data_IF_298333175203
#
_entry.id   IF_298333175203
#
_cell.length_a   1.000
_cell.length_b   1.000
_cell.length_c   1.000
_cell.angle_alpha   90.00
_cell.angle_beta   90.00
_cell.angle_gamma   90.00
#
_symmetry.space_group_name_H-M   'P 1'
#
loop_
_entity.id
_entity.type
_entity.pdbx_description
1 polymer ?
#
# COMPACT_ATOMS: atom_id res chain seq x y z
N UNK A 1 6.11 -10.00 14.43
CA UNK A 1 6.81 -8.67 15.48
C UNK A 1 5.55 -7.95 16.17
N UNK A 2 5.17 -7.89 17.48
CA UNK A 2 4.52 -7.13 17.97
C UNK A 2 5.43 -5.75 18.52
N UNK A 3 5.43 -4.47 17.90
CA UNK A 3 6.26 -3.31 18.34
C UNK A 3 5.23 -2.77 19.01
N UNK A 4 3.91 -2.50 19.57
CA UNK A 4 3.67 -2.10 20.78
C UNK A 4 4.13 -3.08 22.31
N UNK A 5 4.14 -4.34 22.23
CA UNK A 5 4.63 -5.08 23.13
C UNK A 5 6.19 -5.91 23.18
N UNK A 6 6.87 -5.18 22.06
CA UNK A 6 8.02 -5.77 21.30
C UNK A 6 8.32 -7.14 21.73
N UNK A 7 7.28 -8.10 21.53
CA UNK A 7 7.43 -9.60 21.19
C UNK A 7 7.05 -10.23 20.16
N UNK A 8 8.21 -11.05 19.64
CA UNK A 8 7.80 -11.65 18.94
C UNK A 8 7.35 -13.30 18.47
N UNK A 9 6.04 -13.90 18.28
CA UNK A 9 5.56 -14.71 17.92
C UNK A 9 6.17 -15.63 16.60
N UNK A 10 6.62 -17.03 16.76
CA UNK A 10 7.47 -17.63 16.11
C UNK A 10 6.39 -19.06 16.13
N UNK A 11 5.74 -19.29 14.75
CA UNK A 11 4.55 -20.14 14.35
C UNK A 11 5.51 -21.02 13.26
N UNK A 12 5.08 -22.86 13.52
CA UNK A 12 5.15 -23.29 12.28
C UNK A 12 3.96 -23.94 12.07
N UNK A 13 3.25 -24.35 10.91
CA UNK A 13 2.30 -25.21 10.79
C UNK A 13 2.41 -26.55 9.74
N UNK A 14 1.77 -27.81 9.99
CA UNK A 14 1.64 -28.93 9.42
C UNK A 14 0.53 -28.86 8.48
N UNK A 15 0.56 -27.54 7.21
CA UNK A 15 -0.45 -27.58 6.70
C UNK A 15 -0.57 -28.11 5.54
N UNK A 16 1.06 -28.65 4.86
CA UNK A 16 1.25 -29.34 3.25
C UNK A 16 1.82 -30.63 3.70
N UNK A 17 2.71 -31.07 5.11
CA UNK A 17 3.11 -32.24 5.49
C UNK A 17 2.83 -33.10 6.59
N UNK A 18 3.32 -34.16 6.36
CA UNK A 18 2.93 -34.98 7.35
C UNK A 18 4.22 -35.37 8.33
N UNK A 19 4.28 -34.10 9.03
CA UNK A 19 5.36 -33.76 10.37
C UNK A 19 4.99 -34.04 11.67
N UNK A 20 5.35 -34.45 12.62
CA UNK A 20 5.08 -34.81 13.76
C UNK A 20 5.94 -33.61 14.44
N UNK A 21 4.88 -33.88 15.83
CA UNK A 21 4.93 -32.64 16.83
C UNK A 21 6.57 -32.42 17.37
N UNK A 22 7.51 -33.37 17.58
CA UNK A 22 8.78 -33.03 17.56
C UNK A 22 9.16 -32.45 16.83
N UNK A 23 8.98 -32.50 15.02
CA UNK A 23 9.62 -32.06 14.44
C UNK A 23 9.60 -30.66 14.19
N UNK A 24 7.96 -30.15 14.75
CA UNK A 24 7.52 -28.90 14.08
C UNK A 24 8.11 -28.32 15.47
N UNK A 25 8.44 -28.89 17.11
CA UNK A 25 9.44 -28.38 17.85
C UNK A 25 10.88 -27.89 17.89
N UNK A 26 11.49 -29.13 16.75
CA UNK A 26 12.65 -28.90 16.16
C UNK A 26 12.99 -27.62 15.55
N UNK A 27 11.82 -27.74 14.40
CA UNK A 27 11.91 -26.53 13.44
C UNK A 27 11.43 -25.20 14.36
N UNK A 28 11.06 -25.28 15.11
CA UNK A 28 10.87 -23.71 16.03
C UNK A 28 12.21 -23.67 17.09
N UNK A 29 12.71 -24.44 17.18
CA UNK A 29 13.96 -24.30 17.80
C UNK A 29 15.29 -24.14 17.36
N UNK A 30 15.11 -24.29 15.92
CA UNK A 30 16.05 -23.68 15.05
C UNK A 30 15.94 -22.68 14.25
N UNK A 31 14.46 -22.05 14.25
CA UNK A 31 14.11 -20.59 13.78
C UNK A 31 14.83 -19.65 15.02
N UNK A 32 14.50 -19.74 16.27
CA UNK A 32 14.63 -19.22 17.49
C UNK A 32 15.94 -19.25 17.90
N UNK A 33 17.14 -20.26 17.03
CA UNK A 33 18.36 -19.88 17.45
C UNK A 33 19.14 -19.10 15.62
N UNK A 34 18.73 -19.35 15.03
CA UNK A 34 18.82 -18.58 13.45
C UNK A 34 18.63 -16.75 13.77
N UNK A 35 17.25 -16.63 14.66
CA UNK A 35 16.78 -15.11 14.60
C UNK A 35 17.76 -14.60 15.65
N UNK A 36 18.43 -15.78 16.98
CA UNK A 36 19.08 -15.25 18.19
C UNK A 36 20.45 -14.89 17.64
N UNK A 37 20.94 -15.32 16.12
CA UNK A 37 22.48 -15.10 16.02
C UNK A 37 22.74 -13.72 15.22
N UNK A 38 23.51 -12.78 15.60
CA UNK A 38 23.43 -11.94 14.90
C UNK A 38 24.09 -11.85 13.81
N UNK A 39 23.08 -10.76 12.83
CA UNK A 39 23.53 -10.47 11.50
C UNK A 39 24.32 -9.85 11.37
N UNK A 40 25.29 -10.39 9.99
CA UNK A 40 26.34 -9.31 10.09
C UNK A 40 26.07 -8.25 9.58
N UNK A 41 26.68 -6.76 9.74
CA UNK A 41 26.52 -5.76 9.77
C UNK A 41 27.57 -5.57 7.75
N UNK A 42 27.09 -6.59 7.04
CA UNK A 42 27.63 -6.24 5.81
C UNK A 42 26.73 -4.59 4.58
N UNK A 43 26.80 -3.95 5.41
CA UNK A 43 26.22 -3.07 4.44
C UNK A 43 27.16 -2.44 3.46
N UNK A 44 26.97 -2.84 2.09
CA UNK A 44 27.35 -2.39 1.04
C UNK A 44 27.02 -0.94 1.12
N UNK A 45 27.67 0.10 0.95
CA UNK A 45 27.57 1.23 0.86
C UNK A 45 26.54 1.40 -0.68
N UNK A 46 25.49 1.95 -0.78
CA UNK A 46 24.83 2.31 -1.68
C UNK A 46 25.47 3.19 -2.94
N UNK A 47 26.15 2.89 -3.90
CA UNK A 47 26.59 3.18 -4.82
C UNK A 47 25.94 4.82 -4.99
N UNK A 48 26.90 5.84 -5.21
CA UNK A 48 25.56 6.62 -5.65
C UNK A 48 25.55 7.03 -7.01
N UNK A 49 24.99 6.00 -8.04
CA UNK A 49 24.99 5.80 -8.94
C UNK A 49 23.65 6.44 -9.60
N UNK A 50 23.52 6.98 -10.38
CA UNK A 50 22.45 7.68 -11.55
C UNK A 50 22.33 6.77 -12.14
N UNK A 51 20.70 6.05 -11.86
CA UNK A 51 19.97 5.76 -12.19
C UNK A 51 19.49 5.45 -14.09
N UNK A 52 19.47 5.16 -14.86
CA UNK A 52 19.04 5.63 -16.59
C UNK A 52 17.62 4.69 -16.56
N UNK A 53 16.72 5.12 -16.75
CA UNK A 53 15.02 4.92 -17.22
C UNK A 53 14.91 4.52 -18.46
N UNK A 54 14.25 3.14 -18.94
CA UNK A 54 13.53 3.45 -19.63
C UNK A 54 12.54 3.05 -19.71
N UNK A 55 11.42 3.66 -20.70
CA UNK A 55 10.18 3.24 -20.64
C UNK A 55 9.54 2.83 -21.70
N UNK A 56 8.59 1.62 -21.68
CA UNK A 56 7.92 1.39 -22.84
C UNK A 56 6.87 2.10 -23.54
N UNK A 57 6.93 3.10 -22.87
CA UNK A 57 6.14 4.25 -24.17
C UNK A 57 6.86 5.58 -24.31
N UNK A 58 6.88 6.07 -25.63
CA UNK A 58 7.75 7.27 -25.76
C UNK A 58 6.72 8.35 -25.18
N UNK A 59 6.73 9.73 -24.99
CA UNK A 59 5.76 10.41 -23.91
C UNK A 59 4.72 10.70 -25.35
N UNK A 60 4.55 10.76 -26.39
CA UNK A 60 4.20 10.80 -27.30
C UNK A 60 2.29 9.68 -27.32
N UNK A 61 3.20 8.57 -27.56
CA UNK A 61 2.39 7.18 -27.49
C UNK A 61 1.51 7.58 -25.82
N UNK A 62 1.87 7.84 -25.05
CA UNK A 62 1.41 7.57 -23.59
C UNK A 62 0.54 8.88 -23.64
N UNK A 63 0.86 9.97 -24.01
CA UNK A 63 -0.10 11.05 -23.84
C UNK A 63 -1.46 10.68 -24.91
N UNK A 64 -1.14 9.95 -26.19
CA UNK A 64 -2.22 10.00 -26.86
C UNK A 64 -3.01 8.35 -26.38
N UNK A 65 -2.87 7.55 -25.21
CA UNK A 65 -3.50 6.74 -24.78
C UNK A 65 -4.51 7.24 -23.15
N UNK A 66 -3.84 8.86 -22.56
CA UNK A 66 -4.21 9.48 -21.77
C UNK A 66 -5.65 10.25 -22.62
N UNK A 67 -5.04 10.52 -24.21
CA UNK A 67 -6.56 11.10 -24.62
C UNK A 67 -7.42 10.38 -25.10
N UNK A 68 -7.29 9.29 -25.64
CA UNK A 68 -7.80 8.09 -25.72
C UNK A 68 -9.01 7.42 -24.25
N UNK A 69 -8.54 7.73 -23.43
CA UNK A 69 -9.20 7.52 -22.11
C UNK A 69 -9.96 8.38 -21.53
N UNK A 70 -9.83 9.44 -22.32
CA UNK A 70 -10.67 10.85 -21.92
C UNK A 70 -11.62 11.20 -23.02
N UNK A 71 -11.78 10.39 -23.94
CA UNK A 71 -12.88 10.34 -25.19
C UNK A 71 -14.05 9.34 -24.45
N UNK A 72 -13.57 7.92 -24.40
CA UNK A 72 -14.31 7.00 -23.58
C UNK A 72 -15.24 7.67 -22.28
N UNK A 73 -14.30 8.29 -21.45
CA UNK A 73 -15.01 8.85 -20.43
C UNK A 73 -16.06 10.18 -20.89
N UNK A 74 -15.75 10.81 -21.85
CA UNK A 74 -16.46 11.69 -22.15
C UNK A 74 -18.31 11.08 -23.10
N UNK A 75 -17.51 9.72 -23.84
CA UNK A 75 -18.83 9.19 -24.18
C UNK A 75 -19.71 8.10 -23.37
N UNK A 76 -18.42 8.36 -22.25
CA UNK A 76 -19.91 7.29 -20.99
C UNK A 76 -19.64 5.59 -21.18
N UNK A 77 -18.88 5.95 -21.71
CA UNK A 77 -18.20 3.96 -21.93
C UNK A 77 -17.35 3.64 -20.27
N UNK A 78 -16.48 4.87 -20.02
CA UNK A 78 -15.70 4.55 -18.55
C UNK A 78 -15.70 5.70 -17.60
N UNK A 79 -16.01 4.83 -16.42
CA UNK A 79 -16.26 6.66 -15.37
C UNK A 79 -14.53 7.47 -14.86
N UNK A 80 -13.60 6.12 -14.48
CA UNK A 80 -12.23 6.21 -14.29
C UNK A 80 -11.67 5.13 -15.04
N UNK A 81 -10.34 5.27 -15.38
CA UNK A 81 -9.24 4.87 -15.92
C UNK A 81 -7.68 5.42 -15.18
N UNK A 82 -7.23 4.26 -15.19
CA UNK A 82 -5.76 4.60 -14.49
C UNK A 82 -4.74 3.79 -15.96
N UNK A 83 -4.04 4.71 -16.90
CA UNK A 83 -3.38 4.32 -17.43
C UNK A 83 -1.79 4.49 -16.99
N UNK A 84 -1.36 2.99 -17.18
CA UNK A 84 0.34 3.04 -16.69
C UNK A 84 1.45 2.67 -17.50
N UNK A 85 2.50 2.88 -16.99
CA UNK A 85 3.88 3.19 -17.76
C UNK A 85 5.01 2.30 -17.46
N UNK A 86 5.93 1.03 -17.35
CA UNK A 86 6.69 0.44 -17.04
C UNK A 86 8.14 1.30 -17.05
N UNK A 87 8.65 1.45 -15.49
CA UNK A 87 10.15 2.21 -16.38
C UNK A 87 10.97 0.78 -15.70
N UNK A 88 12.20 0.90 -16.66
CA UNK A 88 13.16 -0.28 -16.22
C UNK A 88 14.56 0.65 -16.07
N UNK A 89 15.52 -0.06 -14.86
CA UNK A 89 16.92 0.60 -14.82
C UNK A 89 17.57 -0.91 -14.76
N UNK A 90 18.95 -0.65 -14.72
CA UNK A 90 19.78 -1.90 -14.58
C UNK A 90 19.95 -1.14 -13.22
N UNK A 91 20.16 -2.56 -12.20
CA UNK A 91 19.95 -2.05 -10.93
C UNK A 91 20.66 -3.23 -9.85
N UNK A 92 22.30 -2.60 -9.62
CA UNK A 92 23.23 -3.64 -9.22
C UNK A 92 23.30 -3.96 -7.68
N UNK A 93 22.26 -3.67 -7.02
CA UNK A 93 22.41 -3.24 -5.25
C UNK A 93 21.86 -4.88 -4.73
N UNK A 94 21.99 -4.92 -4.02
CA UNK A 94 21.21 -5.49 -2.87
C UNK A 94 19.95 -5.08 -3.20
N UNK A 95 18.52 -6.12 -3.63
CA UNK A 95 17.31 -6.00 -3.12
C UNK A 95 16.77 -5.68 -1.58
N UNK A 96 17.34 -6.31 -1.11
CA UNK A 96 17.04 -6.20 0.78
C UNK A 96 17.77 -4.58 1.06
N UNK A 97 18.80 -4.17 0.64
CA UNK A 97 19.26 -3.26 1.25
C UNK A 97 18.46 -1.94 0.04
N UNK A 98 17.96 -2.34 -0.62
CA UNK A 98 17.01 -1.29 -0.86
C UNK A 98 15.80 -1.08 -0.69
N UNK A 99 15.11 -2.05 -0.19
CA UNK A 99 14.11 -2.06 1.11
C UNK A 99 14.18 -1.28 2.13
N UNK A 100 15.45 -1.91 2.77
CA UNK A 100 15.81 -1.36 3.74
C UNK A 100 15.90 0.55 4.04
N UNK A 101 16.62 0.59 3.22
CA UNK A 101 16.93 2.08 2.76
C UNK A 101 14.79 3.14 2.27
N UNK A 102 14.33 2.45 1.39
CA UNK A 102 12.98 2.45 1.16
C UNK A 102 12.21 2.47 2.42
N UNK A 103 12.25 1.82 3.38
CA UNK A 103 11.73 2.20 4.84
C UNK A 103 11.83 3.01 5.69
N UNK A 104 13.31 3.48 5.63
CA UNK A 104 14.27 4.55 6.39
C UNK A 104 13.30 5.64 5.88
N UNK A 105 13.04 6.06 4.19
CA UNK A 105 13.12 7.28 3.51
C UNK A 105 11.68 7.36 3.52
N UNK A 106 10.97 6.38 3.48
CA UNK A 106 9.53 6.62 2.61
C UNK A 106 8.61 5.61 3.90
N UNK A 107 8.51 5.72 5.40
CA UNK A 107 7.81 4.85 5.82
C UNK A 107 6.62 4.90 5.91
N UNK A 108 5.59 3.87 5.70
CA UNK A 108 4.26 3.81 5.58
C UNK A 108 3.57 2.97 6.43
N UNK A 109 1.93 2.70 6.19
CA UNK A 109 1.42 1.96 6.68
C UNK A 109 1.83 0.41 6.19
N UNK A 110 2.08 0.10 4.94
CA UNK A 110 2.53 -1.49 4.64
C UNK A 110 3.93 -1.14 4.15
N UNK A 111 4.50 -1.99 4.24
CA UNK A 111 6.28 -2.08 3.71
C UNK A 111 6.15 -3.58 3.17
N UNK A 112 6.85 -3.86 2.46
CA UNK A 112 6.53 -5.25 2.24
C UNK A 112 7.91 -5.60 1.21
N UNK A 113 8.43 -6.93 1.19
CA UNK A 113 9.78 -7.72 0.71
C UNK A 113 9.04 -8.99 0.35
N UNK A 114 8.88 -9.21 -0.83
CA UNK A 114 8.35 -10.37 -1.40
C UNK A 114 9.62 -10.74 -1.99
N UNK A 115 10.29 -12.43 -1.35
CA UNK A 115 11.23 -13.40 -2.40
C UNK A 115 10.32 -14.10 -3.01
N UNK A 116 10.24 -14.38 -4.34
CA UNK A 116 9.20 -15.56 -4.92
C UNK A 116 10.35 -16.54 -5.52
N UNK A 117 11.71 -15.85 -5.90
CA UNK A 117 12.57 -16.79 -6.01
C UNK A 117 14.21 -15.94 -6.45
N UNK A 118 15.33 -16.71 -6.76
CA UNK A 118 16.15 -15.93 -6.78
C UNK A 118 16.63 -14.09 -8.10
N UNK A 119 15.14 -14.68 -8.82
CA UNK A 119 15.52 -13.79 -9.44
C UNK A 119 14.38 -12.67 -9.37
N UNK A 120 13.15 -12.77 -9.09
CA UNK A 120 12.30 -12.43 -8.42
C UNK A 120 12.00 -11.99 -7.31
N UNK A 121 11.93 -10.49 -6.85
CA UNK A 121 11.81 -9.96 -5.54
C UNK A 121 10.63 -8.24 -5.81
N UNK A 122 9.82 -8.53 -5.05
CA UNK A 122 8.38 -7.51 -5.14
C UNK A 122 8.84 -6.46 -3.88
N UNK A 123 9.11 -5.52 -4.11
CA UNK A 123 9.43 -4.59 -2.96
C UNK A 123 8.59 -3.19 -2.73
N UNK A 124 7.70 -2.80 -1.97
CA UNK A 124 6.92 -1.36 -2.10
C UNK A 124 6.93 -1.13 -0.81
N UNK A 125 5.94 0.10 -0.38
CA UNK A 125 5.61 0.72 0.22
C UNK A 125 4.09 1.59 -0.15
N UNK A 126 3.38 1.07 0.56
CA UNK A 126 1.35 2.08 0.59
C UNK A 126 1.58 2.49 1.73
N UNK A 127 0.47 3.79 1.65
CA UNK A 127 -0.47 3.88 2.87
C UNK A 127 -1.52 3.41 2.55
N UNK A 128 -2.18 2.84 1.16
CA UNK A 128 -3.41 2.01 0.84
C UNK A 128 -3.65 0.55 1.96
N UNK A 129 -4.44 0.78 2.65
CA UNK A 129 -5.71 -0.42 2.79
C UNK A 129 -6.16 -0.86 1.83
N UNK A 130 -5.75 -2.51 0.68
CA UNK A 130 -6.96 -2.60 0.50
C UNK A 130 -8.06 -3.10 0.96
N UNK A 131 -7.86 -4.10 2.20
CA UNK A 131 -8.91 -4.67 2.62
C UNK A 131 -8.44 -5.34 4.02
N UNK A 132 -9.03 -4.89 5.06
CA UNK A 132 -8.97 -5.14 6.37
C UNK A 132 -10.09 -6.06 6.99
N UNK A 133 -9.64 -7.46 7.91
CA UNK A 133 -10.51 -8.13 8.51
C UNK A 133 -10.23 -8.52 9.93
N UNK A 134 -10.99 -7.79 11.09
CA UNK A 134 -10.82 -8.05 12.37
C UNK A 134 -11.91 -8.90 12.62
N UNK A 135 -12.32 -9.63 13.31
CA UNK A 135 -13.17 -11.07 13.96
C UNK A 135 -14.19 -10.89 12.76
N UNK A 136 -15.48 -10.17 13.00
CA UNK A 136 -16.48 -10.34 12.19
C UNK A 136 -16.72 -9.02 11.40
N UNK A 137 -15.70 -7.84 11.50
CA UNK A 137 -15.62 -6.48 10.87
C UNK A 137 -14.77 -6.97 10.03
N UNK A 138 -15.41 -6.13 8.46
CA UNK A 138 -14.19 -6.00 7.20
C UNK A 138 -14.37 -4.50 6.96
N UNK A 139 -13.54 -4.07 6.80
CA UNK A 139 -13.33 -2.41 5.96
C UNK A 139 -12.13 -2.11 5.33
N UNK A 140 -12.38 -0.98 4.50
CA UNK A 140 -11.97 -0.62 3.16
C UNK A 140 -11.35 1.01 3.71
N UNK A 141 -10.32 1.63 3.40
CA UNK A 141 -10.11 2.80 3.32
C UNK A 141 -9.92 3.42 2.05
N UNK A 142 -10.57 3.81 1.58
CA UNK A 142 -11.00 4.83 -0.02
C UNK A 142 -9.43 6.02 0.33
N UNK A 143 -8.94 6.66 -0.08
CA UNK A 143 -7.82 7.45 -0.52
C UNK A 143 -7.75 8.26 -1.28
N UNK A 144 -8.08 9.06 -1.53
CA UNK A 144 -8.30 10.29 -2.66
C UNK A 144 -7.72 11.72 -2.70
N UNK A 145 -7.48 12.19 -3.55
CA UNK A 145 -6.81 13.61 -3.48
C UNK A 145 -5.61 13.73 -2.70
N UNK A 146 -4.67 15.03 -3.39
CA UNK A 146 -2.79 15.03 -2.84
C UNK A 146 -3.06 16.26 -3.15
N UNK A 147 -2.57 17.18 -1.64
CA UNK A 147 -1.82 18.00 -1.76
C UNK A 147 -0.33 17.82 -1.01
N UNK A 148 0.26 18.75 -0.97
CA UNK A 148 1.82 18.74 -0.09
C UNK A 148 1.78 19.27 0.67
N UNK A 149 2.61 18.93 1.99
CA UNK A 149 2.99 19.30 3.50
C UNK A 149 3.00 21.00 3.09
N UNK A 150 2.53 21.61 3.51
CA UNK A 150 2.47 23.01 4.32
C UNK A 150 4.46 23.24 4.65
N UNK A 151 4.78 24.32 4.57
CA UNK A 151 6.06 24.81 5.60
C UNK A 151 6.07 24.83 7.17
N UNK A 152 4.43 25.75 6.83
CA UNK A 152 4.28 25.50 8.38
C UNK A 152 2.77 25.31 8.33
N UNK A 153 2.66 25.31 9.72
CA UNK A 153 1.26 24.91 10.40
C UNK A 153 0.26 25.71 9.43
N UNK A 154 -0.09 26.75 9.68
CA UNK A 154 -0.67 28.14 9.09
C UNK A 154 -1.08 27.42 7.21
N UNK A 155 -0.13 27.07 6.78
CA UNK A 155 -0.07 26.97 5.21
C UNK A 155 -0.47 25.06 4.65
N UNK A 156 -0.04 24.28 5.90
CA UNK A 156 -0.64 23.27 6.07
C UNK A 156 -2.14 22.99 6.60
N UNK A 157 -2.53 24.02 7.24
CA UNK A 157 -3.89 23.95 7.07
C UNK A 157 -4.74 24.74 5.87
N UNK A 158 -4.19 25.92 5.53
CA UNK A 158 -4.99 26.36 4.62
C UNK A 158 -4.83 25.01 3.09
N UNK A 159 -4.13 24.52 2.77
CA UNK A 159 -3.58 23.40 1.75
C UNK A 159 -5.11 22.33 1.84
N UNK A 160 -5.01 21.95 3.68
CA UNK A 160 -6.00 20.68 4.00
C UNK A 160 -7.56 21.51 3.29
N UNK A 161 -7.65 22.59 3.78
CA UNK A 161 -9.19 22.82 3.46
C UNK A 161 -9.27 23.23 1.57
N UNK A 162 -7.83 23.65 1.29
CA UNK A 162 -7.81 23.71 -0.20
C UNK A 162 -8.41 22.28 -0.99
N UNK A 163 -8.11 21.33 -0.25
CA UNK A 163 -8.02 19.84 -0.64
C UNK A 163 -9.70 19.24 -0.34
N UNK A 164 -9.78 19.89 0.79
CA UNK A 164 -11.37 19.23 0.84
C UNK A 164 -12.45 20.09 0.56
N UNK A 165 -12.29 21.76 -0.42
CA UNK A 165 -13.00 22.32 -0.84
C UNK A 165 -13.21 22.00 -2.81
N UNK A 166 -11.97 21.30 -2.92
CA UNK A 166 -11.91 20.77 -4.24
C UNK A 166 -13.30 19.84 -4.91
N UNK A 167 -13.71 20.84 -5.84
CA UNK A 167 -14.90 19.68 -6.18
C UNK A 167 -14.01 18.79 -6.88
N UNK A 168 -13.68 18.92 -7.72
CA UNK A 168 -13.30 17.12 -8.21
C UNK A 168 -12.34 16.40 -7.61
N UNK A 169 -11.97 16.83 -6.71
CA UNK A 169 -10.86 15.67 -5.34
C UNK A 169 -11.91 14.80 -4.68
N UNK A 170 -12.83 15.89 -4.43
CA UNK A 170 -14.22 15.43 -3.57
C UNK A 170 -15.40 14.03 -4.83
N UNK A 171 -15.44 14.61 -5.71
CA UNK A 171 -16.38 14.14 -6.52
C UNK A 171 -15.35 12.62 -6.87
N UNK A 172 -14.28 12.73 -6.93
CA UNK A 172 -13.26 11.23 -7.17
C UNK A 172 -13.10 10.79 -5.95
N UNK A 173 -12.91 10.98 -5.04
CA UNK A 173 -13.20 10.35 -3.28
C UNK A 173 -14.70 9.88 -3.45
N UNK A 174 -15.75 10.77 -3.40
CA UNK A 174 -17.31 9.75 -3.52
C UNK A 174 -17.44 8.62 -4.18
N UNK A 175 -17.00 8.70 -5.82
CA UNK A 175 -17.02 7.61 -6.45
C UNK A 175 -16.24 6.45 -5.59
N UNK A 176 -14.84 6.48 -5.03
CA UNK A 176 -14.10 5.86 -4.33
C UNK A 176 -15.05 4.87 -3.07
N UNK A 177 -15.48 5.67 -2.80
CA UNK A 177 -16.67 5.68 -1.08
C UNK A 177 -17.54 4.79 -1.75
N UNK A 178 -18.09 4.97 -2.87
CA UNK A 178 -19.06 4.40 -3.56
C UNK A 178 -19.16 2.77 -3.84
N UNK A 179 -17.61 2.63 -4.02
CA UNK A 179 -17.27 1.74 -4.78
C UNK A 179 -16.97 0.67 -3.25
N UNK A 180 -16.91 0.89 -2.54
CA UNK A 180 -15.89 0.63 -1.70
C UNK A 180 -17.03 -0.17 -0.50
N UNK A 181 -18.38 0.86 -0.29
CA UNK A 181 -19.63 0.54 -0.11
C UNK A 181 -20.27 -0.71 -1.33
N UNK A 182 -20.08 -0.64 -2.28
CA UNK A 182 -20.48 -1.91 -3.20
C UNK A 182 -19.70 -3.03 -2.57
N UNK A 183 -18.32 -3.08 -2.14
CA UNK A 183 -17.30 -3.87 -2.68
C UNK A 183 -17.82 -4.69 -1.00
N UNK A 184 -18.09 -3.95 -0.12
CA UNK A 184 -17.81 -4.72 1.50
C UNK A 184 -19.30 -4.77 1.36
N UNK A 185 -20.41 -4.04 0.96
CA UNK A 185 -21.70 -4.79 0.72
C UNK A 185 -22.26 -6.46 -0.06
N UNK A 186 -21.40 -6.66 -0.61
CA UNK A 186 -21.39 -8.45 -1.32
C UNK A 186 -20.65 -8.99 -0.52
N UNK A 187 -19.95 -8.85 0.82
CA UNK A 187 -19.92 -9.85 1.75
C UNK A 187 -20.29 -9.62 3.30
N UNK A 188 -21.04 -8.23 2.97
CA UNK A 188 -21.65 -7.95 4.47
C UNK A 188 -22.92 -8.53 4.61
N UNK A 189 -23.50 -8.30 5.99
CA UNK A 189 -24.78 -8.50 5.97
C UNK A 189 -25.75 -7.46 5.71
N UNK A 190 -26.60 -7.77 5.35
CA UNK A 190 -27.48 -6.27 4.95
C UNK A 190 -27.92 -5.52 5.89
N UNK A 191 -27.78 -3.72 5.55
CA UNK A 191 -27.88 -2.87 6.39
C UNK A 191 -26.53 -2.75 7.23
N UNK A 192 -25.60 -3.39 7.35
CA UNK A 192 -24.34 -3.37 8.44
C UNK A 192 -23.15 -2.27 7.46
N UNK A 193 -23.63 -2.22 6.52
CA UNK A 193 -22.42 -1.43 5.67
C UNK A 193 -22.74 0.17 6.20
N UNK A 194 -21.74 0.66 6.66
CA UNK A 194 -21.70 2.01 7.30
C UNK A 194 -20.36 2.95 6.43
N UNK A 195 -19.94 3.88 6.89
CA UNK A 195 -18.89 5.54 6.34
C UNK A 195 -19.07 6.03 7.72
N UNK A 196 -18.29 5.00 8.76
CA UNK A 196 -17.58 5.69 9.81
C UNK A 196 -16.78 7.06 9.86
N UNK A 197 -15.79 6.97 8.96
CA UNK A 197 -15.19 8.10 8.37
C UNK A 197 -15.22 8.51 7.42
N UNK A 198 -15.98 10.20 7.20
CA UNK A 198 -16.32 10.22 6.10
C UNK A 198 -15.67 11.46 5.43
N UNK A 199 -14.47 11.73 4.19
CA UNK A 199 -13.65 13.28 3.97
C UNK A 199 -13.11 13.86 5.06
N UNK A 200 -12.00 12.86 5.52
CA UNK A 200 -11.17 13.45 6.30
C UNK A 200 -9.82 13.70 5.75
N UNK A 201 -9.26 14.65 6.32
CA UNK A 201 -7.35 14.90 6.14
C UNK A 201 -7.10 14.11 7.09
N UNK A 202 -5.88 13.01 6.21
CA UNK A 202 -4.97 12.19 6.69
C UNK A 202 -3.37 13.22 6.49
N UNK A 203 -2.79 13.48 7.47
CA UNK A 203 -1.34 14.30 7.31
C UNK A 203 0.19 13.27 7.20
N UNK A 204 0.35 12.70 6.32
CA UNK A 204 1.61 12.04 5.83
C UNK A 204 3.06 12.93 6.16
N UNK A 205 4.17 12.69 5.96
CA UNK A 205 5.64 12.72 6.21
C UNK A 205 5.22 14.02 4.60
N UNK A 206 5.46 13.76 3.89
CA UNK A 206 5.26 14.71 2.56
C UNK A 206 4.36 15.11 2.11
N UNK A 207 3.23 14.42 2.33
CA UNK A 207 1.76 14.90 1.67
C UNK A 207 0.53 14.57 2.35
N UNK A 208 -0.49 14.71 1.82
CA UNK A 208 -1.91 14.89 2.60
C UNK A 208 -2.94 14.09 1.75
N UNK A 209 -3.28 14.01 2.28
CA UNK A 209 -4.94 12.96 1.09
C UNK A 209 -6.14 12.98 1.84
N UNK A 210 -6.82 13.20 1.14
CA UNK A 210 -8.50 12.67 1.40
C UNK A 210 -9.23 11.62 1.97
N UNK A 211 -9.25 11.46 3.25
CA UNK A 211 -9.35 9.64 4.06
C UNK A 211 -10.90 9.08 4.34
N UNK A 212 -11.34 8.08 3.53
CA UNK A 212 -12.49 7.54 4.35
C UNK A 212 -12.20 6.27 5.03
N UNK A 213 -13.53 5.74 5.39
CA UNK A 213 -13.57 4.38 6.34
C UNK A 213 -14.83 3.80 5.69
N UNK A 214 -14.99 2.60 4.97
CA UNK A 214 -16.22 2.29 4.60
C UNK A 214 -16.28 0.79 5.54
N UNK A 215 -17.07 0.00 6.49
CA UNK A 215 -16.99 -1.03 6.98
C UNK A 215 -18.39 -1.68 6.73
N UNK A 216 -18.37 -3.14 7.26
CA UNK A 216 -19.17 -3.69 7.68
C UNK A 216 -19.29 -4.76 8.19
N UNK A 217 -20.18 -5.60 8.82
CA UNK A 217 -19.85 -7.15 9.49
C UNK A 217 -20.04 -8.19 8.58
N UNK A 218 -19.21 -9.11 8.70
CA UNK A 218 -18.79 -10.35 7.37
C UNK A 218 -20.46 -11.20 7.44
N UNK A 219 -20.87 -11.49 6.50
CA UNK A 219 -22.06 -12.56 6.25
C UNK A 219 -21.35 -13.69 7.04
N UNK A 220 -22.21 -14.81 8.13
CA UNK A 220 -21.34 -15.83 8.30
C UNK A 220 -21.75 -17.18 7.21
#
# INVERSE_FOLDING_TARGET
FDHQTEEMTLVVENTYSDCGEAELESQLEMLARELGTPTPKEQAPLADETLHFTSNFTQEAFEAVVQEAKDLITAGDLFQVVPSQRLRAHFKQSPFDYYRKLRLSNPSAYLYYLDFNETTKVIGTSPESLVQVKGEKVSTNPIAGTRKRGATKAEDNRLAEELLNDEKERAEHLMLIDLGRNDIGRIAEIGSVTVPLYMVIEKYRYVMHIVSLVEGRLKK
#
